data_IF_447967303684
#
_entry.id   IF_447967303684
#
_cell.length_a   1.000
_cell.length_b   1.000
_cell.length_c   1.000
_cell.angle_alpha   90.00
_cell.angle_beta   90.00
_cell.angle_gamma   90.00
#
_symmetry.space_group_name_H-M   'P 1'
#
loop_
_entity.id
_entity.type
_entity.pdbx_description
1 polymer ?
#
# COMPACT_ATOMS: atom_id res chain seq x y z
N UNK A 1 16.43 24.28 3.85
CA UNK A 1 15.43 23.25 3.79
C UNK A 1 14.29 24.00 3.38
N UNK A 2 13.07 23.12 2.36
CA UNK A 2 11.83 23.53 2.35
C UNK A 2 10.73 23.54 3.89
N UNK A 3 10.16 24.55 3.97
CA UNK A 3 9.42 25.13 5.22
C UNK A 3 8.22 23.66 5.06
N UNK A 4 8.29 23.47 6.01
CA UNK A 4 7.10 22.26 6.60
C UNK A 4 5.68 22.93 6.21
N UNK A 5 4.94 22.02 4.76
CA UNK A 5 3.60 22.14 4.59
C UNK A 5 2.46 21.03 5.25
N UNK A 6 1.03 21.79 5.25
CA UNK A 6 0.45 20.67 5.53
C UNK A 6 -0.17 20.21 4.46
N UNK A 7 -0.12 18.80 4.09
CA UNK A 7 -0.03 18.17 2.94
C UNK A 7 -1.65 17.88 3.43
N UNK A 8 -1.92 17.86 1.80
CA UNK A 8 -3.62 17.38 1.51
C UNK A 8 -3.48 15.83 1.63
N UNK A 9 -5.09 14.93 2.43
CA UNK A 9 -4.87 13.43 1.84
C UNK A 9 -5.95 13.10 1.10
N UNK A 10 -6.67 11.76 0.99
CA UNK A 10 -6.93 11.21 -0.03
C UNK A 10 -7.38 9.92 0.59
N UNK A 11 -8.55 9.33 0.95
CA UNK A 11 -8.62 7.94 1.09
C UNK A 11 -9.52 7.38 -0.12
N UNK A 12 -9.16 6.29 -0.46
CA UNK A 12 -9.81 5.61 -1.98
C UNK A 12 -10.55 4.68 -0.93
N UNK A 13 -11.54 3.78 -1.66
CA UNK A 13 -11.85 2.84 -0.67
C UNK A 13 -11.96 1.90 -0.82
N UNK A 14 -10.82 1.12 -1.72
CA UNK A 14 -9.92 0.01 -1.36
C UNK A 14 -10.05 -0.48 -0.06
N UNK A 15 -9.86 -1.90 0.01
CA UNK A 15 -9.73 -2.38 0.59
C UNK A 15 -8.25 -3.04 0.66
N UNK A 16 -7.16 -2.61 2.15
CA UNK A 16 -5.79 -3.60 1.76
C UNK A 16 -5.44 -4.60 2.80
N UNK A 17 -4.71 -5.74 2.25
CA UNK A 17 -4.41 -6.14 3.13
C UNK A 17 -2.60 -6.48 2.97
N UNK A 18 -2.15 -6.86 4.14
CA UNK A 18 -1.09 -6.63 4.63
C UNK A 18 -0.61 -8.33 4.77
N UNK A 19 0.52 -8.84 3.61
CA UNK A 19 1.03 -10.29 3.83
C UNK A 19 2.22 -10.50 3.23
N UNK A 20 2.23 -11.72 4.16
CA UNK A 20 4.01 -12.38 3.41
C UNK A 20 3.56 -13.68 2.56
N UNK A 21 4.31 -14.29 2.40
CA UNK A 21 4.69 -15.79 1.77
C UNK A 21 5.81 -16.64 1.97
N UNK A 22 6.16 -17.62 2.30
CA UNK A 22 7.03 -18.24 2.11
C UNK A 22 7.48 -17.97 1.22
N UNK A 23 8.97 -17.72 1.20
CA UNK A 23 9.73 -17.62 -0.04
C UNK A 23 10.22 -18.89 -1.32
N UNK A 24 10.41 -20.16 -0.45
CA UNK A 24 9.83 -21.53 -1.05
C UNK A 24 9.51 -21.63 -1.90
N UNK A 25 7.91 -20.76 -1.58
CA UNK A 25 6.27 -20.91 -2.72
C UNK A 25 6.50 -19.84 -3.50
N UNK A 26 7.20 -18.90 -3.45
CA UNK A 26 7.19 -17.38 -4.56
C UNK A 26 6.91 -18.56 -5.66
N UNK A 27 8.07 -19.03 -6.38
CA UNK A 27 7.82 -19.58 -7.65
C UNK A 27 6.42 -19.75 -8.23
N UNK A 28 5.55 -20.65 -7.54
CA UNK A 28 4.20 -21.06 -7.36
C UNK A 28 2.96 -19.99 -7.92
N UNK A 29 3.45 -18.62 -7.36
CA UNK A 29 2.95 -17.73 -7.71
C UNK A 29 3.39 -16.17 -8.75
N UNK A 30 4.51 -16.86 -9.17
CA UNK A 30 5.23 -15.83 -10.05
C UNK A 30 4.53 -15.37 -11.19
N UNK A 31 4.21 -16.10 -12.02
CA UNK A 31 2.95 -15.93 -13.05
C UNK A 31 1.95 -14.54 -12.74
N UNK A 32 1.39 -15.29 -11.88
CA UNK A 32 -0.09 -14.13 -11.33
C UNK A 32 0.69 -12.80 -10.89
N UNK A 33 2.02 -13.10 -9.98
CA UNK A 33 2.61 -11.46 -9.85
C UNK A 33 3.50 -10.35 -10.64
N UNK A 34 3.68 -11.41 -11.72
CA UNK A 34 4.45 -10.68 -13.15
C UNK A 34 2.87 -10.05 -13.45
N UNK A 35 2.30 -10.87 -13.71
CA UNK A 35 0.73 -10.62 -14.57
C UNK A 35 -0.04 -9.21 -13.51
N UNK A 36 0.09 -9.14 -12.33
CA UNK A 36 -0.29 -8.01 -11.64
C UNK A 36 0.31 -6.93 -11.79
N UNK A 37 1.55 -7.09 -11.48
CA UNK A 37 2.75 -5.46 -11.30
C UNK A 37 3.05 -5.44 -12.83
N UNK A 38 2.99 -6.07 -14.11
CA UNK A 38 3.19 -5.49 -15.84
C UNK A 38 2.29 -5.53 -16.30
N UNK A 39 1.45 -6.52 -16.19
CA UNK A 39 0.30 -6.41 -17.16
C UNK A 39 -1.16 -6.07 -17.04
N UNK A 40 -1.14 -6.17 -15.85
CA UNK A 40 -2.87 -5.43 -14.97
C UNK A 40 -3.39 -3.75 -15.50
N UNK A 41 -2.87 -3.36 -16.69
CA UNK A 41 -2.75 -2.07 -16.99
C UNK A 41 -4.29 -1.10 -16.93
N UNK A 42 -4.23 -0.19 -16.89
CA UNK A 42 -5.36 0.86 -16.76
C UNK A 42 -6.39 0.33 -17.46
N UNK A 43 -7.54 -0.13 -17.58
CA UNK A 43 -8.25 0.02 -18.76
C UNK A 43 -8.62 2.02 -18.59
N UNK A 44 -8.72 2.43 -20.12
CA UNK A 44 -9.24 4.26 -19.61
C UNK A 44 -10.55 4.32 -19.16
N UNK A 45 -11.66 2.50 -19.58
CA UNK A 45 -12.57 2.62 -18.87
C UNK A 45 -12.53 2.82 -16.87
N UNK A 46 -11.42 2.23 -16.52
CA UNK A 46 -11.29 2.41 -14.89
C UNK A 46 -11.05 3.90 -14.30
N UNK A 47 -11.05 5.24 -15.60
CA UNK A 47 -11.12 6.45 -15.04
C UNK A 47 -12.32 7.37 -14.52
N UNK A 48 -13.37 6.30 -14.16
CA UNK A 48 -14.74 6.25 -13.66
C UNK A 48 -14.88 6.02 -12.68
N UNK A 49 -14.38 5.10 -11.70
CA UNK A 49 -13.99 4.51 -10.27
C UNK A 49 -12.90 5.80 -9.67
N UNK A 50 -13.04 6.70 -9.70
CA UNK A 50 -12.53 7.82 -9.02
C UNK A 50 -11.83 7.48 -6.65
N UNK A 51 -13.41 6.45 -6.86
CA UNK A 51 -12.82 5.89 -5.30
C UNK A 51 -12.17 4.88 -5.04
N UNK A 52 -11.34 4.64 -6.10
CA UNK A 52 -10.51 3.14 -5.83
C UNK A 52 -8.85 3.81 -6.68
N UNK A 53 -8.05 3.10 -6.12
CA UNK A 53 -6.72 3.58 -6.41
C UNK A 53 -6.26 2.09 -6.82
N UNK A 54 -4.81 2.52 -7.89
CA UNK A 54 -4.32 1.09 -7.75
C UNK A 54 -2.67 1.06 -6.90
N UNK A 55 -2.88 -0.29 -6.01
CA UNK A 55 -1.46 0.02 -5.22
C UNK A 55 -1.07 -1.08 -5.14
N UNK A 56 0.34 -1.56 -4.87
CA UNK A 56 0.66 -2.71 -4.64
C UNK A 56 2.08 -2.53 -4.37
N UNK A 57 3.03 -3.24 -3.41
CA UNK A 57 3.94 -3.17 -2.72
C UNK A 57 4.65 -4.40 -2.57
N UNK A 58 5.27 -4.46 -2.99
CA UNK A 58 6.11 -5.80 -2.96
C UNK A 58 7.68 -5.74 -2.38
N UNK A 59 8.23 -6.54 -1.10
CA UNK A 59 9.84 -6.51 -0.79
C UNK A 59 9.80 -7.40 -0.31
N UNK A 60 11.49 -7.66 -0.55
CA UNK A 60 12.06 -9.24 -0.17
C UNK A 60 13.11 -8.17 0.32
N UNK A 61 13.13 -8.74 2.26
CA UNK A 61 14.17 -7.47 2.54
C UNK A 61 14.91 -9.31 3.90
N UNK A 62 16.16 -9.63 3.70
CA UNK A 62 16.72 -10.11 4.23
C UNK A 62 15.82 -11.47 4.43
N UNK A 63 15.56 -12.04 3.29
CA UNK A 63 15.26 -13.14 2.85
C UNK A 63 13.64 -13.11 3.14
N UNK A 64 12.47 -12.04 3.75
CA UNK A 64 11.37 -12.19 4.11
C UNK A 64 10.69 -11.50 3.11
N UNK A 65 9.79 -11.89 3.11
CA UNK A 65 8.36 -11.52 1.78
C UNK A 65 7.86 -10.76 2.65
N UNK A 66 7.04 -9.23 2.11
CA UNK A 66 5.69 -8.63 2.32
C UNK A 66 5.36 -7.99 1.31
N UNK A 67 3.97 -8.02 1.41
CA UNK A 67 3.37 -7.66 0.11
C UNK A 67 1.77 -6.91 1.09
N UNK A 68 1.93 -5.82 -0.21
CA UNK A 68 0.10 -5.03 0.18
C UNK A 68 -0.26 -5.12 -1.29
N UNK A 69 -1.83 -5.33 -1.23
CA UNK A 69 -2.65 -5.55 -2.15
C UNK A 69 -3.89 -4.90 -2.29
N UNK A 70 -4.80 -4.83 -3.03
CA UNK A 70 -6.26 -4.56 -2.61
C UNK A 70 -7.01 -5.85 -2.26
N UNK A 71 -8.20 -6.52 -1.73
CA UNK A 71 -8.89 -7.56 -1.79
C UNK A 71 -9.32 -8.14 -3.27
N UNK A 72 -9.51 -7.32 -4.00
CA UNK A 72 -9.68 -8.09 -5.40
C UNK A 72 -8.90 -8.60 -6.21
N UNK A 73 -7.50 -7.53 -5.78
CA UNK A 73 -6.43 -8.50 -6.50
C UNK A 73 -5.86 -9.58 -5.84
N UNK A 74 -6.16 -9.90 -4.26
CA UNK A 74 -5.96 -11.04 -3.63
C UNK A 74 -6.51 -12.27 -4.15
N UNK A 75 -7.63 -12.00 -4.60
CA UNK A 75 -8.62 -13.13 -5.10
C UNK A 75 -8.11 -13.92 -6.66
N UNK A 76 -7.02 -12.87 -6.89
CA UNK A 76 -6.15 -14.01 -8.30
C UNK A 76 -5.29 -14.58 -7.51
N UNK A 77 -4.51 -14.28 -6.31
CA UNK A 77 -3.66 -15.44 -5.82
C UNK A 77 -4.34 -16.83 -4.78
N UNK A 78 -3.87 -17.86 -4.97
CA UNK A 78 -4.20 -18.87 -4.02
C UNK A 78 -4.07 -18.27 -2.98
N UNK A 79 -5.43 -19.36 -1.99
CA UNK A 79 -5.49 -18.45 -0.72
C UNK A 79 -4.59 -19.13 -0.02
N UNK A 80 -4.26 -20.70 -0.10
CA UNK A 80 -3.45 -21.43 0.57
C UNK A 80 -1.98 -20.80 0.58
N UNK A 81 -1.26 -19.81 0.08
CA UNK A 81 -0.21 -19.65 -0.09
C UNK A 81 0.23 -18.04 0.89
N UNK A 82 -0.91 -17.49 0.92
CA UNK A 82 -0.52 -15.63 0.96
C UNK A 82 -1.00 -16.24 2.66
N UNK A 83 -0.55 -15.71 3.47
CA UNK A 83 -0.35 -15.34 4.72
C UNK A 83 -0.64 -14.21 5.69
N UNK A 84 -1.46 -14.02 5.77
CA UNK A 84 -1.66 -12.75 7.11
C UNK A 84 -2.18 -13.16 8.70
N UNK A 85 -1.33 -11.91 9.31
CA UNK A 85 -1.07 -11.87 10.83
C UNK A 85 -2.90 -12.08 11.70
N UNK A 86 -3.77 -11.33 10.81
CA UNK A 86 -5.05 -11.21 11.10
C UNK A 86 -6.02 -12.02 10.04
N UNK A 87 -6.78 -12.69 9.88
CA UNK A 87 -7.52 -13.23 8.90
C UNK A 87 -8.54 -12.25 8.18
N UNK A 88 -8.71 -11.20 9.12
CA UNK A 88 -10.54 -10.13 8.61
C UNK A 88 -9.56 -8.75 8.87
N UNK A 89 -8.75 -8.42 9.46
CA UNK A 89 -8.15 -7.49 9.16
C UNK A 89 -7.66 -6.67 8.04
N UNK A 90 -8.53 -5.46 7.33
CA UNK A 90 -8.37 -4.73 6.34
C UNK A 90 -8.22 -3.67 6.41
N UNK A 91 -6.77 -3.10 5.90
CA UNK A 91 -6.64 -1.55 5.99
C UNK A 91 -6.80 -0.74 4.79
N UNK A 92 -7.72 0.34 5.29
CA UNK A 92 -7.45 1.93 4.51
C UNK A 92 -6.52 2.58 4.45
N UNK A 93 -6.32 3.04 3.01
CA UNK A 93 -5.15 3.95 2.65
C UNK A 93 -5.61 5.01 2.91
N UNK A 94 -4.73 6.22 3.66
CA UNK A 94 -4.63 7.64 3.15
C UNK A 94 -3.76 7.53 2.77
N UNK A 95 -3.52 7.95 1.31
CA UNK A 95 -2.62 8.87 0.35
C UNK A 95 -2.44 10.18 1.01
N UNK A 96 -1.19 10.49 0.76
CA UNK A 96 -0.14 11.94 1.59
C UNK A 96 0.03 12.54 0.22
N UNK A 97 -0.20 13.91 -0.03
CA UNK A 97 0.67 15.19 -0.94
C UNK A 97 -0.18 15.15 -2.10
N UNK A 98 -0.51 16.21 -2.08
CA UNK A 98 -1.30 16.48 -3.78
C UNK A 98 -0.41 16.98 -5.05
N UNK A 99 0.69 17.21 -5.07
CA UNK A 99 2.24 17.54 -5.65
C UNK A 99 3.26 16.32 -5.09
N UNK A 100 4.20 15.70 -6.12
CA UNK A 100 5.27 15.08 -5.45
C UNK A 100 6.25 15.96 -4.11
N UNK A 101 5.80 14.93 -3.67
CA UNK A 101 6.91 15.37 -2.06
C UNK A 101 8.36 15.96 -1.94
N UNK A 102 9.04 15.20 -2.98
CA UNK A 102 10.67 14.92 -2.97
C UNK A 102 10.98 14.67 -1.93
N UNK A 103 12.40 14.74 -1.22
CA UNK A 103 13.25 14.25 -0.62
C UNK A 103 13.53 15.26 0.54
N UNK A 104 13.29 16.56 0.61
CA UNK A 104 13.86 17.25 1.12
C UNK A 104 13.55 17.71 2.19
N UNK A 105 11.66 17.27 2.65
CA UNK A 105 11.06 18.48 3.17
C UNK A 105 10.89 17.70 4.37
N UNK A 106 11.27 17.61 5.50
CA UNK A 106 11.20 16.75 6.91
C UNK A 106 9.58 17.08 7.66
N UNK A 107 9.31 16.42 8.30
CA UNK A 107 8.44 16.34 9.05
C UNK A 107 6.55 16.03 8.91
N UNK A 108 7.10 15.07 7.65
CA UNK A 108 5.54 15.12 6.79
C UNK A 108 4.72 13.66 7.50
N UNK A 109 6.06 12.65 7.75
CA UNK A 109 5.48 11.45 8.45
C UNK A 109 5.14 11.82 10.00
N UNK A 110 5.87 12.63 10.37
CA UNK A 110 5.08 13.37 11.97
C UNK A 110 4.07 13.84 11.78
N UNK A 111 3.83 14.50 11.08
CA UNK A 111 2.30 14.84 10.96
C UNK A 111 1.41 14.16 11.28
N UNK A 112 1.44 13.21 10.30
CA UNK A 112 0.53 11.91 10.23
C UNK A 112 0.82 10.86 11.43
N UNK A 113 2.07 10.33 12.10
CA UNK A 113 2.15 9.46 12.98
C UNK A 113 1.87 10.18 14.28
N UNK A 114 2.04 11.35 15.00
CA UNK A 114 1.66 11.89 16.42
C UNK A 114 0.16 11.86 16.73
N UNK A 115 -0.91 12.30 15.45
CA UNK A 115 -2.35 12.15 15.75
C UNK A 115 -2.47 11.01 15.81
N UNK A 116 -1.69 9.92 15.15
CA UNK A 116 -2.34 8.52 14.85
C UNK A 116 -2.13 7.50 16.57
N UNK A 117 -1.24 8.23 16.88
CA UNK A 117 0.01 7.67 17.86
C UNK A 117 -1.27 8.34 19.65
N UNK A 118 -1.63 9.51 19.45
CA UNK A 118 -2.03 10.06 20.37
C UNK A 118 -3.43 9.16 20.10
N UNK A 119 -4.32 8.90 18.97
CA UNK A 119 -5.56 8.32 18.96
C UNK A 119 -5.27 6.61 19.18
N UNK A 120 -4.26 6.28 19.66
CA UNK A 120 -3.93 4.62 19.50
C UNK A 120 -4.24 4.04 18.15
N UNK A 121 -4.22 4.53 17.18
CA UNK A 121 -4.58 3.76 15.77
C UNK A 121 -3.47 3.25 15.07
N UNK A 122 -3.14 2.27 15.17
CA UNK A 122 -2.42 1.31 14.69
C UNK A 122 -1.82 1.40 12.74
N UNK A 123 -0.98 1.65 12.39
CA UNK A 123 -0.57 2.33 10.86
C UNK A 123 0.77 1.96 10.45
N UNK A 124 0.54 1.31 9.51
CA UNK A 124 1.64 0.71 8.79
C UNK A 124 1.75 2.09 7.58
N UNK A 125 2.89 2.68 7.40
CA UNK A 125 3.51 3.69 6.36
C UNK A 125 4.52 3.35 5.40
N UNK A 126 4.31 3.75 3.99
CA UNK A 126 5.13 3.39 2.82
C UNK A 126 5.29 4.70 2.26
N UNK A 127 6.76 5.07 2.24
CA UNK A 127 6.80 6.29 1.26
C UNK A 127 7.15 5.86 -0.12
N UNK A 128 6.56 6.03 -1.57
CA UNK A 128 6.49 6.20 -2.80
C UNK A 128 7.60 7.26 -3.03
N UNK A 129 8.41 7.45 -4.51
CA UNK A 129 9.13 8.46 -4.80
C UNK A 129 8.30 9.79 -5.15
N UNK A 130 6.98 9.31 -5.30
CA UNK A 130 6.03 11.25 -5.24
C UNK A 130 5.09 11.29 -3.69
N UNK A 131 4.70 10.07 -3.62
CA UNK A 131 3.46 10.26 -2.45
C UNK A 131 3.69 9.27 -1.01
N UNK A 132 3.49 9.49 -0.18
CA UNK A 132 3.32 8.78 1.33
C UNK A 132 2.22 8.07 1.19
N UNK A 133 2.29 7.25 2.15
CA UNK A 133 0.87 6.11 2.08
C UNK A 133 0.59 5.81 3.66
N UNK A 134 -0.24 5.95 4.13
CA UNK A 134 -0.64 5.56 5.59
C UNK A 134 -1.65 4.40 5.44
N UNK A 135 -1.48 3.39 5.90
CA UNK A 135 -2.60 1.91 6.34
C UNK A 135 -2.92 2.22 8.06
N UNK A 136 -4.26 2.48 7.86
CA UNK A 136 -5.06 2.31 9.25
C UNK A 136 -6.37 1.32 9.27
#
# INVERSE_FOLDING_TARGET
AASPTMHPILSPENRFCVMTLDPDTLPAIATILIEVLFYSGSSPKDSRNLECIKFFSFSLIEGYISIVMDTETQKKFPSNLLFTSSSEELWRMVRIGGQPLGFDECGIVAQFSEPLADADISAYYISTFNFDHALV
#
